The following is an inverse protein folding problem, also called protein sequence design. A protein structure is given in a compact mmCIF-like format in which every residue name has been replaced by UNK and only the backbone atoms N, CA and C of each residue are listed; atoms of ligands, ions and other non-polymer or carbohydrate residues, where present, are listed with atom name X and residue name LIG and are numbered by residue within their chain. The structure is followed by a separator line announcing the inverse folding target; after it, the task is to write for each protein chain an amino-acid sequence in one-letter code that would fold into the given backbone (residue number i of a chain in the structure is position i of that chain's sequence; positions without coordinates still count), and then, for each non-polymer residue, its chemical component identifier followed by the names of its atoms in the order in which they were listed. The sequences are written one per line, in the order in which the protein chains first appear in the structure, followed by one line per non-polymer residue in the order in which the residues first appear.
data_IF_723660150940
#
_entry.id   IF_723660150940
#
_cell.length_a   1.000
_cell.length_b   1.000
_cell.length_c   1.000
_cell.angle_alpha   90.00
_cell.angle_beta   90.00
_cell.angle_gamma   90.00
#
_symmetry.space_group_name_H-M   'P 1'
#
loop_
_entity.id
_entity.type
_entity.pdbx_description
1 polymer ?
#
# COMPACT_ATOMS: atom_id res chain seq x y z
N UNK A 1 -20.45 -18.36 -12.07
CA UNK A 1 -20.43 -19.43 -11.14
C UNK A 1 -20.22 -20.93 -11.23
N UNK A 2 -19.96 -21.06 -12.35
CA UNK A 2 -20.12 -22.43 -13.23
C UNK A 2 -18.59 -22.70 -13.06
N UNK A 3 -17.06 -22.43 -12.64
CA UNK A 3 -15.88 -22.66 -13.43
C UNK A 3 -15.04 -23.16 -12.63
N UNK A 4 -15.14 -23.74 -11.48
CA UNK A 4 -14.04 -24.42 -11.01
C UNK A 4 -14.75 -25.59 -10.50
N UNK A 5 -14.49 -26.98 -11.20
CA UNK A 5 -14.32 -28.35 -11.16
C UNK A 5 -14.85 -28.98 -9.51
N UNK A 6 -15.93 -28.52 -9.33
CA UNK A 6 -16.18 -28.96 -7.64
C UNK A 6 -15.33 -29.66 -6.99
N UNK A 7 -14.32 -28.65 -6.64
CA UNK A 7 -12.95 -29.06 -6.01
C UNK A 7 -13.39 -28.52 -4.73
N UNK A 8 -13.02 -29.28 -3.54
CA UNK A 8 -12.55 -28.20 -2.19
C UNK A 8 -11.46 -27.90 -2.32
N UNK A 9 -11.02 -26.16 -2.01
CA UNK A 9 -9.95 -26.08 -1.29
C UNK A 9 -9.87 -26.44 0.25
N UNK A 10 -8.78 -26.29 0.33
CA UNK A 10 -7.89 -26.70 1.67
C UNK A 10 -8.22 -25.06 2.57
N UNK A 11 -7.49 -23.84 1.68
CA UNK A 11 -7.30 -22.92 1.69
C UNK A 11 -6.99 -22.19 0.50
N UNK A 12 -7.45 -20.89 0.63
CA UNK A 12 -6.76 -19.65 -0.27
C UNK A 12 -5.53 -18.74 0.03
N UNK A 13 -4.90 -18.50 -0.77
CA UNK A 13 -3.58 -18.24 -0.45
C UNK A 13 -3.18 -16.82 -1.67
N UNK A 14 -2.61 -15.19 -0.79
CA UNK A 14 -2.50 -14.56 -1.97
C UNK A 14 -1.35 -13.81 -0.98
N UNK A 15 -0.66 -12.87 -2.27
CA UNK A 15 0.05 -11.99 -2.11
C UNK A 15 -0.59 -10.81 -1.28
N UNK A 16 -0.61 -10.25 -1.15
CA UNK A 16 -1.29 -8.59 -0.19
C UNK A 16 -2.94 -9.21 -0.20
N UNK A 17 -3.36 -8.49 0.57
CA UNK A 17 -4.69 -8.29 1.12
C UNK A 17 -5.54 -8.20 0.03
N UNK A 18 -7.04 -8.84 -0.22
CA UNK A 18 -8.02 -8.67 -1.31
C UNK A 18 -9.95 -8.94 -0.65
N UNK A 19 -10.38 -7.45 -0.51
CA UNK A 19 -11.33 -8.05 0.37
C UNK A 19 -12.52 -8.64 -0.46
N UNK A 20 -12.74 -8.59 -1.90
CA UNK A 20 -13.16 -9.08 -2.35
C UNK A 20 -13.00 -11.10 -2.49
N UNK A 21 -11.66 -11.45 -2.22
CA UNK A 21 -11.11 -12.57 -2.20
C UNK A 21 -11.39 -13.00 -0.69
N UNK A 22 -11.49 -12.31 0.65
CA UNK A 22 -12.02 -12.30 2.07
C UNK A 22 -13.39 -12.85 2.10
N UNK A 23 -14.16 -11.71 1.72
CA UNK A 23 -15.94 -12.42 1.24
C UNK A 23 -15.83 -13.28 0.68
N UNK A 24 -15.45 -13.95 -0.37
CA UNK A 24 -15.77 -15.36 -1.09
C UNK A 24 -15.19 -16.55 -0.26
N UNK A 25 -14.52 -16.34 0.36
CA UNK A 25 -13.90 -17.46 1.81
C UNK A 25 -14.81 -17.28 2.37
N UNK A 26 -15.41 -16.41 3.26
CA UNK A 26 -15.86 -16.42 4.42
C UNK A 26 -17.38 -16.74 4.25
N UNK A 27 -17.95 -16.40 2.47
CA UNK A 27 -19.25 -17.13 2.50
C UNK A 27 -19.35 -18.77 2.33
N UNK A 28 -17.77 -19.14 2.23
CA UNK A 28 -17.74 -21.01 1.67
C UNK A 28 -17.04 -21.30 2.77
N UNK A 29 -16.40 -20.68 4.04
CA UNK A 29 -15.94 -21.21 5.17
C UNK A 29 -14.88 -21.81 4.75
N UNK A 30 -13.93 -21.19 3.59
CA UNK A 30 -12.32 -21.31 3.17
C UNK A 30 -11.88 -20.45 4.09
N UNK A 31 -10.35 -21.15 4.44
CA UNK A 31 -9.02 -20.41 4.86
C UNK A 31 -8.86 -19.65 4.23
N UNK A 32 -8.57 -18.30 4.20
CA UNK A 32 -7.85 -16.86 3.50
C UNK A 32 -6.90 -17.17 4.14
N UNK A 33 -5.50 -17.32 3.46
CA UNK A 33 -4.26 -16.88 4.08
C UNK A 33 -3.74 -15.59 2.51
N UNK A 34 -3.49 -14.73 3.69
CA UNK A 34 -2.56 -13.53 2.89
C UNK A 34 -1.03 -12.76 3.71
N UNK A 35 -0.76 -12.68 2.94
CA UNK A 35 1.59 -12.31 3.01
C UNK A 35 1.29 -10.73 2.47
N UNK A 36 1.27 -9.77 3.03
CA UNK A 36 1.47 -8.70 3.04
C UNK A 36 2.67 -8.27 2.43
N UNK A 37 2.77 -7.69 1.32
CA UNK A 37 4.08 -7.39 0.60
C UNK A 37 4.62 -5.66 0.63
N UNK A 38 3.14 -5.02 0.41
CA UNK A 38 3.13 -3.60 0.18
C UNK A 38 3.18 -3.06 1.54
N UNK A 39 3.32 -2.00 1.79
CA UNK A 39 3.55 -1.02 3.02
C UNK A 39 3.12 0.72 2.69
N UNK A 40 2.00 1.37 2.94
CA UNK A 40 1.28 1.11 3.35
C UNK A 40 -0.10 0.15 2.80
N UNK A 41 -0.40 -0.76 2.48
CA UNK A 41 -1.19 -1.63 2.07
C UNK A 41 -2.82 -0.89 2.82
N UNK A 42 -3.41 0.23 2.00
CA UNK A 42 -5.16 0.54 2.01
C UNK A 42 -6.17 -0.68 2.26
N UNK A 43 -6.50 -2.12 1.28
CA UNK A 43 -7.12 -2.36 1.52
C UNK A 43 -7.52 -3.45 2.76
N UNK A 44 -6.28 -3.36 3.81
CA UNK A 44 -6.32 -3.75 4.93
C UNK A 44 -7.55 -3.19 6.02
N UNK A 45 -7.46 -1.83 5.40
CA UNK A 45 -8.81 -1.03 6.37
C UNK A 45 -10.31 -1.44 6.11
N UNK A 46 -10.22 -2.23 5.09
CA UNK A 46 -11.51 -2.81 4.72
C UNK A 46 -12.49 -3.62 5.57
N UNK A 47 -14.06 -3.32 6.45
CA UNK A 47 -14.47 -3.80 6.93
C UNK A 47 -14.61 -5.50 6.75
N UNK A 48 -13.73 -5.99 5.48
CA UNK A 48 -13.80 -7.92 5.70
C UNK A 48 -12.40 -8.43 6.40
N UNK A 49 -11.56 -6.85 6.78
CA UNK A 49 -10.89 -7.08 7.44
C UNK A 49 -10.71 -8.78 8.98
N UNK A 50 -12.49 -8.49 9.64
CA UNK A 50 -12.50 -8.89 10.81
C UNK A 50 -13.38 -10.46 10.44
N UNK A 51 -13.39 -10.66 9.01
CA UNK A 51 -13.93 -11.79 8.59
C UNK A 51 -13.16 -12.78 9.26
N UNK A 52 -13.60 -13.82 10.22
CA UNK A 52 -13.27 -15.08 10.26
C UNK A 52 -12.60 -16.25 9.70
N UNK A 53 -12.39 -16.12 8.89
CA UNK A 53 -11.34 -16.88 7.64
C UNK A 53 -10.43 -16.64 7.20
N UNK A 54 -9.67 -15.28 8.11
CA UNK A 54 -8.77 -14.44 7.39
C UNK A 54 -7.59 -15.21 8.31
N UNK A 55 -6.26 -14.95 7.66
CA UNK A 55 -4.76 -15.07 8.77
C UNK A 55 -3.97 -14.25 7.37
N UNK A 56 -4.00 -13.00 7.72
CA UNK A 56 -3.20 -12.13 7.48
C UNK A 56 -1.97 -11.42 8.08
N UNK A 57 -1.01 -11.83 7.53
CA UNK A 57 0.33 -11.58 7.68
C UNK A 57 1.04 -10.25 7.56
N UNK A 58 1.24 -9.43 8.34
CA UNK A 58 1.94 -8.28 8.01
C UNK A 58 3.33 -7.95 8.26
N UNK A 59 4.36 -7.27 7.29
CA UNK A 59 5.46 -7.29 7.68
C UNK A 59 5.86 -5.72 8.96
N UNK A 60 5.24 -4.79 8.04
CA UNK A 60 4.68 -3.56 8.72
C UNK A 60 4.39 -3.31 10.10
N UNK A 61 5.35 -3.41 10.85
CA UNK A 61 4.91 -3.24 12.29
C UNK A 61 4.01 -2.07 12.57
N UNK A 62 3.94 -1.17 12.48
CA UNK A 62 2.95 0.37 12.72
C UNK A 62 1.45 -0.07 12.09
N UNK A 63 1.72 -0.68 10.73
CA UNK A 63 0.24 -0.76 10.35
C UNK A 63 -0.38 -1.90 11.12
N UNK A 64 0.33 -3.35 11.46
CA UNK A 64 0.10 -4.47 12.26
C UNK A 64 -0.34 -3.78 13.54
N UNK A 65 0.31 -3.03 14.03
CA UNK A 65 -0.20 -2.45 15.90
C UNK A 65 -1.53 -1.73 15.49
N UNK A 66 -1.38 -0.52 14.23
CA UNK A 66 -2.72 0.18 14.38
C UNK A 66 -3.82 -0.54 14.82
N UNK A 67 -3.77 -1.81 13.46
CA UNK A 67 -5.26 -2.04 13.43
C UNK A 67 -5.40 -3.72 14.47
N UNK A 68 -4.21 -4.22 14.84
CA UNK A 68 -4.17 -5.09 16.48
C UNK A 68 -4.86 -3.78 17.20
N UNK A 69 -4.55 -2.75 17.87
CA UNK A 69 -4.95 -1.80 18.76
C UNK A 69 -6.38 -1.65 18.63
N UNK A 70 -6.93 -1.38 17.38
CA UNK A 70 -8.56 -1.78 17.47
C UNK A 70 -9.14 -2.59 17.44
N UNK A 71 -8.64 -4.02 17.69
CA UNK A 71 -9.26 -5.02 18.85
C UNK A 71 -9.05 -6.49 17.17
N UNK A 72 -8.69 -6.25 16.32
CA UNK A 72 -8.83 -7.05 15.28
C UNK A 72 -7.51 -8.35 14.95
N UNK A 73 -8.52 -9.54 15.24
CA UNK A 73 -7.51 -10.70 15.68
C UNK A 73 -7.47 -11.46 14.69
N UNK A 74 -7.78 -10.95 12.97
CA UNK A 74 -7.32 -11.41 12.31
C UNK A 74 -6.15 -11.07 11.34
N UNK A 75 -5.59 -10.23 12.12
CA UNK A 75 -3.65 -9.68 11.73
C UNK A 75 -2.59 -10.49 12.46
N UNK A 76 -1.60 -10.64 12.12
CA UNK A 76 -0.58 -11.42 12.81
C UNK A 76 0.60 -10.81 12.53
N UNK A 77 1.64 -10.38 13.11
CA UNK A 77 2.80 -9.78 12.40
C UNK A 77 4.03 -10.77 11.93
N UNK A 78 4.09 -10.93 10.88
CA UNK A 78 5.63 -11.87 10.21
C UNK A 78 6.43 -10.81 9.42
N UNK A 79 7.56 -10.34 10.10
CA UNK A 79 8.58 -9.58 9.41
C UNK A 79 9.34 -10.59 8.05
N UNK A 80 9.27 -9.63 6.94
CA UNK A 80 9.59 -9.76 5.83
C UNK A 80 11.10 -11.20 6.01
N UNK A 81 11.25 -12.18 5.35
CA UNK A 81 12.43 -12.87 5.43
C UNK A 81 13.28 -13.29 4.50
N UNK A 82 14.29 -13.43 4.11
CA UNK A 82 15.32 -13.62 3.15
C UNK A 82 15.89 -14.92 2.97
N UNK A 83 15.71 -14.99 1.77
CA UNK A 83 16.33 -16.35 1.16
C UNK A 83 17.76 -16.51 1.33
N UNK A 84 17.92 -17.18 3.05
CA UNK A 84 19.67 -17.22 2.99
C UNK A 84 20.17 -18.47 2.53
N UNK A 85 19.70 -19.34 2.09
CA UNK A 85 20.38 -20.52 1.34
C UNK A 85 20.70 -19.65 -0.52
N UNK A 86 19.73 -18.79 -1.14
CA UNK A 86 20.08 -18.24 -2.01
C UNK A 86 21.17 -16.96 -2.09
N UNK A 87 20.84 -16.56 -0.72
CA UNK A 87 22.12 -15.72 -0.40
C UNK A 87 23.96 -16.29 -0.43
N UNK A 88 23.56 -17.62 0.64
CA UNK A 88 24.45 -18.38 0.57
C UNK A 88 25.26 -18.85 -0.54
N UNK A 89 24.62 -19.11 -1.85
CA UNK A 89 25.17 -20.13 -3.08
C UNK A 89 25.83 -18.87 -4.13
N UNK A 90 25.21 -17.49 -4.22
CA UNK A 90 25.82 -16.20 -4.25
C UNK A 90 26.94 -15.60 -4.09
N UNK A 91 27.26 -15.17 -3.03
CA UNK A 91 28.46 -15.58 -2.12
C UNK A 91 29.29 -16.60 -2.04
N UNK A 92 29.04 -18.23 -1.84
CA UNK A 92 29.91 -19.01 -2.09
C UNK A 92 30.56 -19.28 -3.42
N UNK A 93 30.38 -18.94 -5.01
CA UNK A 93 30.42 -18.96 -5.92
C UNK A 93 31.11 -17.33 -6.64
N UNK A 94 32.26 -17.59 -5.61
CA UNK A 94 33.57 -16.42 -6.07
C UNK A 94 32.94 -15.03 -6.50
N UNK A 95 31.90 -14.76 -6.58
CA UNK A 95 31.11 -13.42 -6.99
C UNK A 95 31.96 -11.85 -6.77
N UNK A 96 33.17 -12.08 -7.36
CA UNK A 96 34.12 -10.65 -7.06
C UNK A 96 32.83 -9.70 -8.00
N UNK A 97 32.45 -8.40 -7.15
CA UNK A 97 31.91 -7.24 -7.54
C UNK A 97 32.96 -7.05 -8.49
N UNK A 98 33.02 -6.85 -9.83
CA UNK A 98 33.58 -7.01 -11.39
C UNK A 98 33.75 -5.50 -11.26
N UNK A 99 32.67 -4.47 -11.11
CA UNK A 99 32.54 -3.58 -11.46
C UNK A 99 32.70 -2.61 -10.25
N UNK A 100 33.70 -1.65 -10.02
CA UNK A 100 34.13 -0.76 -9.31
C UNK A 100 32.50 0.39 -9.14
N UNK A 101 32.00 0.50 -10.15
CA UNK A 101 30.78 1.37 -10.40
C UNK A 101 29.73 1.54 -9.35
N UNK A 102 29.54 -0.11 -8.94
CA UNK A 102 28.68 -0.32 -7.99
C UNK A 102 29.23 -0.72 -7.02
N UNK A 103 30.37 -0.40 -6.47
CA UNK A 103 30.99 -0.50 -4.65
C UNK A 103 30.75 0.86 -4.06
N UNK A 104 30.21 0.58 -3.10
CA UNK A 104 30.16 1.62 -2.39
C UNK A 104 29.52 1.41 -0.54
N UNK A 105 29.98 2.45 0.39
CA UNK A 105 29.54 2.02 2.07
C UNK A 105 28.07 1.99 1.78
N UNK A 106 27.35 2.70 1.17
CA UNK A 106 25.80 2.70 1.19
C UNK A 106 25.27 2.80 0.00
N UNK A 107 24.73 1.76 -0.49
CA UNK A 107 23.72 1.47 -1.70
C UNK A 107 22.23 1.72 -1.73
N UNK A 108 21.35 2.30 -2.60
CA UNK A 108 19.62 2.89 -2.43
C UNK A 108 20.15 1.93 -3.75
N UNK A 109 18.82 1.01 -3.80
CA UNK A 109 18.34 0.28 -5.59
C UNK A 109 16.46 0.36 -4.89
N UNK A 110 15.97 1.65 -5.75
CA UNK A 110 14.24 1.78 -5.92
C UNK A 110 14.30 2.84 -6.78
N UNK A 111 13.18 3.20 -7.05
CA UNK A 111 12.48 4.30 -7.55
C UNK A 111 12.98 5.97 -7.00
N UNK A 112 12.74 6.74 -7.74
CA UNK A 112 13.02 8.11 -7.30
C UNK A 112 11.51 8.86 -7.32
N UNK A 113 10.32 7.92 -7.87
CA UNK A 113 9.19 8.33 -8.41
C UNK A 113 9.14 9.42 -9.62
N UNK A 114 9.38 10.07 -10.02
CA UNK A 114 10.28 11.00 -11.09
C UNK A 114 9.71 10.67 -11.92
N UNK A 115 8.92 9.37 -12.86
CA UNK A 115 8.50 9.35 -13.81
C UNK A 115 7.47 10.07 -14.88
N UNK A 116 7.48 9.64 -16.01
CA UNK A 116 6.83 10.76 -17.22
C UNK A 116 5.10 10.72 -16.25
N UNK A 117 4.79 9.56 -15.93
CA UNK A 117 3.34 9.38 -15.33
C UNK A 117 3.07 9.57 -14.24
N UNK A 118 3.65 11.22 -13.34
CA UNK A 118 3.62 11.49 -12.21
C UNK A 118 1.93 11.93 -12.15
N UNK A 119 1.11 11.26 -11.04
CA UNK A 119 -0.05 11.90 -10.88
C UNK A 119 0.03 13.29 -11.02
N UNK A 120 0.27 13.85 -10.14
CA UNK A 120 0.30 15.45 -10.01
C UNK A 120 0.55 15.82 -11.06
N UNK A 121 1.43 15.71 -11.86
CA UNK A 121 0.92 16.68 -13.12
C UNK A 121 -0.35 16.69 -13.95
N UNK A 122 -1.59 15.55 -13.96
CA UNK A 122 -2.83 15.66 -14.14
C UNK A 122 -3.75 16.54 -13.00
N UNK A 123 -2.73 17.15 -12.20
CA UNK A 123 -3.45 18.46 -11.45
C UNK A 123 -3.10 19.75 -12.46
N UNK A 124 -2.28 19.84 -13.29
CA UNK A 124 -2.17 20.86 -13.90
C UNK A 124 -3.07 22.65 -13.97
N UNK A 125 -4.30 21.92 -14.51
CA UNK A 125 -5.38 22.53 -14.20
C UNK A 125 -5.99 23.51 -13.34
N UNK A 126 -4.99 23.26 -12.35
CA UNK A 126 -6.16 24.08 -10.86
C UNK A 126 -5.42 25.32 -10.94
N UNK A 127 -6.22 26.30 -10.28
CA UNK A 127 -5.78 27.66 -9.85
C UNK A 127 -4.92 27.99 -9.37
N UNK A 128 -4.20 28.98 -9.49
CA UNK A 128 -2.87 29.33 -8.68
C UNK A 128 -2.92 29.46 -7.28
N UNK A 129 -3.91 29.52 -6.36
CA UNK A 129 -4.19 29.43 -5.10
C UNK A 129 -4.04 27.71 -4.88
N UNK A 130 -4.66 26.79 -5.28
CA UNK A 130 -5.07 25.89 -5.35
C UNK A 130 -3.46 25.20 -5.64
N UNK A 131 -2.80 25.45 -6.41
CA UNK A 131 -1.46 24.81 -6.45
C UNK A 131 -0.58 25.64 -6.03
N UNK A 132 -0.05 26.89 -5.32
CA UNK A 132 0.62 27.11 -4.05
C UNK A 132 0.44 26.34 -2.72
N UNK A 133 -1.01 26.46 -2.38
CA UNK A 133 -1.10 25.51 -1.29
C UNK A 133 -0.85 24.23 -1.46
N UNK A 134 -0.78 23.69 -2.66
CA UNK A 134 -0.47 22.03 -2.25
C UNK A 134 0.98 21.87 -2.32
N UNK A 135 1.91 22.72 -3.41
CA UNK A 135 3.12 23.00 -3.26
C UNK A 135 3.68 22.87 -1.55
N UNK A 136 2.69 24.16 -1.06
CA UNK A 136 3.37 24.33 0.17
C UNK A 136 3.03 22.80 1.04
N UNK A 137 1.81 22.55 1.14
CA UNK A 137 1.86 21.27 1.84
C UNK A 137 2.56 20.25 1.61
N UNK A 138 3.36 19.97 0.59
CA UNK A 138 3.61 18.79 0.21
C UNK A 138 5.33 19.41 0.82
N UNK A 139 6.06 20.47 0.60
CA UNK A 139 6.76 20.85 1.17
C UNK A 139 7.05 20.65 2.58
N UNK A 140 6.32 21.21 3.50
CA UNK A 140 5.83 20.79 5.12
C UNK A 140 6.15 19.19 5.33
N UNK A 141 5.22 18.50 4.71
CA UNK A 141 5.34 17.33 4.54
C UNK A 141 6.84 16.39 4.63
N UNK A 142 7.27 17.10 3.62
CA UNK A 142 8.79 16.72 3.86
C UNK A 142 9.71 17.23 4.70
N UNK A 143 8.95 17.68 5.46
CA UNK A 143 10.08 18.53 7.07
C UNK A 143 9.73 17.90 8.02
N UNK A 144 8.32 17.04 8.15
CA UNK A 144 7.78 16.34 9.26
C UNK A 144 7.74 14.99 9.12
N UNK A 145 8.60 14.16 9.74
CA UNK A 145 8.90 12.84 10.14
C UNK A 145 7.92 12.18 10.46
N UNK A 146 7.19 10.81 10.84
CA UNK A 146 6.47 10.17 11.41
C UNK A 146 4.89 10.05 11.47
N UNK A 147 4.91 11.40 10.91
CA UNK A 147 2.70 11.82 10.01
C UNK A 147 3.08 12.37 9.16
N UNK A 148 1.40 11.38 9.00
CA UNK A 148 1.33 12.00 7.28
C UNK A 148 -0.01 12.66 7.38
N UNK A 149 0.18 13.63 6.94
CA UNK A 149 -1.08 15.21 7.53
C UNK A 149 -1.65 15.25 6.23
N UNK A 150 -1.06 15.08 5.25
CA UNK A 150 -1.61 15.27 4.05
C UNK A 150 -3.06 15.13 3.50
N UNK A 151 -4.09 14.15 3.59
CA UNK A 151 -5.06 13.77 3.95
C UNK A 151 -6.04 14.95 4.65
N UNK A 152 -5.42 15.04 5.62
CA UNK A 152 -6.26 15.98 6.51
C UNK A 152 -6.37 17.87 6.08
N UNK A 153 -5.41 17.97 5.44
CA UNK A 153 -5.35 19.09 4.95
C UNK A 153 -5.96 19.43 3.00
N UNK A 154 -7.01 18.53 3.24
CA UNK A 154 -7.34 18.41 1.70
C UNK A 154 -8.96 18.67 1.84
N UNK A 155 -9.57 20.10 1.95
CA UNK A 155 -10.70 20.11 2.11
C UNK A 155 -10.95 21.25 1.47
N UNK A 156 -12.22 21.84 1.76
CA UNK A 156 -13.04 22.68 1.27
C UNK A 156 -12.99 22.90 -0.32
N UNK A 157 -12.35 24.43 -0.57
CA UNK A 157 -12.11 24.80 -2.11
C UNK A 157 -10.98 24.40 -2.72
N UNK A 158 -10.09 24.17 -1.82
CA UNK A 158 -8.85 23.14 -2.38
C UNK A 158 -9.17 21.53 -2.64
N UNK A 159 -10.07 21.02 -2.23
CA UNK A 159 -10.67 19.95 -3.07
C UNK A 159 -11.86 19.53 -4.03
N UNK A 160 -12.69 20.92 -3.67
CA UNK A 160 -13.29 20.98 -4.97
C UNK A 160 -12.94 21.35 -6.08
N UNK A 161 -11.72 22.23 -5.91
CA UNK A 161 -10.51 22.45 -7.30
C UNK A 161 -9.83 21.04 -7.58
N UNK A 162 -9.43 20.52 -7.46
CA UNK A 162 -8.91 19.45 -7.40
C UNK A 162 -10.11 18.55 -8.26
N UNK A 163 -11.13 18.11 -7.64
CA UNK A 163 -12.14 17.12 -8.45
C UNK A 163 -12.67 17.59 -9.52
N UNK A 164 -12.74 19.48 -9.51
CA UNK A 164 -13.02 19.69 -10.91
C UNK A 164 -11.82 19.29 -11.97
N UNK A 165 -10.54 19.49 -12.08
CA UNK A 165 -9.38 19.44 -12.71
C UNK A 165 -9.53 17.87 -13.17
N UNK A 166 -9.73 17.00 -11.97
CA UNK A 166 -9.10 15.92 -12.42
C UNK A 166 -10.48 14.52 -11.53
N UNK A 167 -11.27 14.16 -11.62
CA UNK A 167 -12.08 14.15 -10.57
C UNK A 167 -11.90 12.39 -10.23
N UNK A 168 -12.43 12.37 -9.35
CA UNK A 168 -11.47 10.86 -8.76
C UNK A 168 -12.71 10.06 -7.95
N UNK A 169 -12.95 8.67 -8.21
CA UNK A 169 -14.34 8.46 -7.28
C UNK A 169 -13.22 7.60 -6.21
N UNK A 170 -14.02 7.44 -5.03
CA UNK A 170 -13.79 6.64 -3.93
C UNK A 170 -14.08 5.34 -4.79
N UNK A 171 -13.83 3.83 -3.56
CA UNK A 171 -13.97 2.77 -4.27
C UNK A 171 -15.24 2.64 -3.29
N UNK A 172 -15.93 1.36 -3.82
CA UNK A 172 -17.31 0.68 -3.30
C UNK A 172 -17.44 0.83 -1.85
N UNK A 173 -16.20 0.23 -1.49
CA UNK A 173 -15.66 -0.14 0.04
C UNK A 173 -15.79 0.91 1.00
N UNK A 174 -15.86 2.29 0.63
CA UNK A 174 -15.60 3.49 1.10
C UNK A 174 -14.37 3.86 1.67
N UNK A 175 -13.22 2.76 1.79
CA UNK A 175 -11.66 2.76 2.58
C UNK A 175 -10.90 3.84 1.46
N UNK A 176 -10.94 3.60 0.42
CA UNK A 176 -10.30 5.38 -0.44
C UNK A 176 -11.32 6.40 -0.55
N UNK A 177 -11.28 7.35 0.82
CA UNK A 177 -11.84 8.74 0.37
C UNK A 177 -11.08 9.20 -0.66
N UNK A 178 -11.43 9.98 -1.31
CA UNK A 178 -11.35 10.83 -2.43
C UNK A 178 -10.02 12.01 -1.86
N UNK A 179 -10.12 12.25 -0.39
CA UNK A 179 -8.99 12.87 0.16
C UNK A 179 -7.82 11.91 -0.21
N UNK A 180 -8.11 10.59 0.17
CA UNK A 180 -7.15 9.80 0.39
C UNK A 180 -6.18 9.12 -1.02
N UNK A 181 -7.38 9.39 -1.85
CA UNK A 181 -7.08 9.11 -3.51
C UNK A 181 -5.93 10.26 -3.71
N UNK A 182 -6.34 11.38 -3.07
CA UNK A 182 -4.97 12.68 -3.44
C UNK A 182 -4.12 12.90 -3.32
N UNK A 183 -4.01 12.34 -1.89
CA UNK A 183 -2.95 12.65 -0.70
C UNK A 183 -1.81 11.35 -0.75
N UNK A 184 -2.36 10.41 -1.26
CA UNK A 184 -1.35 9.13 -1.55
C UNK A 184 -1.13 8.69 -2.94
N UNK A 185 -1.68 9.47 -3.60
CA UNK A 185 -1.00 8.98 -5.46
C UNK A 185 -1.18 10.48 -6.29
N UNK A 186 -1.41 11.52 -5.64
CA UNK A 186 -1.41 12.70 -6.37
C UNK A 186 0.03 13.52 -6.20
N UNK A 187 -0.31 13.48 -4.51
CA UNK A 187 0.76 14.21 -3.75
C UNK A 187 1.96 13.71 -3.05
#
# INVERSE_FOLDING_TARGET
DEGVDGRAFDCVFTFNYSPVISNNCNKRNVPYISIVYDSPQILLYSYTIINPCNYVFIFDKTQYMELSNEGIETVYYCPLAVNTDRLKRMFNDEYEVKNELYAGDISFIGSMYNEKHNLYDRLCGVNDYTKGYLDAIMKVQRSIYGYFFLEDMLKGDVLDEMMRVCPVKPNEDGVETVQYVYANYFL
#
